data_IF_603595289269
#
_entry.id   IF_603595289269
#
_cell.length_a   1.000
_cell.length_b   1.000
_cell.length_c   1.000
_cell.angle_alpha   90.00
_cell.angle_beta   90.00
_cell.angle_gamma   90.00
#
_symmetry.space_group_name_H-M   'P 1'
#
loop_
_entity.id
_entity.type
_entity.pdbx_description
1 polymer ?
#
# COMPACT_ATOMS: atom_id res chain seq x y z
N UNK A 1 23.19 -2.99 -17.65
CA UNK A 1 22.31 -1.76 -17.33
C UNK A 1 21.63 -2.01 -15.86
N UNK A 2 21.56 -1.48 -14.87
CA UNK A 2 20.75 -1.90 -13.52
C UNK A 2 19.34 -2.24 -14.03
N UNK A 3 18.76 -2.92 -13.17
CA UNK A 3 17.41 -3.18 -13.26
C UNK A 3 16.99 -3.51 -11.99
N UNK A 4 16.05 -2.46 -12.09
CA UNK A 4 15.51 -1.99 -10.96
C UNK A 4 13.86 -2.59 -10.52
N UNK A 5 14.64 -3.78 -9.12
CA UNK A 5 13.74 -4.73 -9.15
C UNK A 5 12.59 -4.18 -8.33
N UNK A 6 11.23 -3.51 -8.37
CA UNK A 6 10.04 -3.58 -8.31
C UNK A 6 9.17 -4.52 -6.76
N UNK A 7 8.55 -4.42 -6.18
CA UNK A 7 8.40 -5.80 -5.07
C UNK A 7 6.64 -4.77 -5.08
N UNK A 8 5.65 -5.87 -4.90
CA UNK A 8 4.15 -5.28 -4.34
C UNK A 8 4.52 -5.50 -3.01
N UNK A 9 3.55 -4.00 -2.60
CA UNK A 9 3.15 -3.74 -1.04
C UNK A 9 1.83 -3.71 -1.19
N UNK A 10 0.97 -4.67 -0.24
CA UNK A 10 0.06 -3.95 0.02
C UNK A 10 -0.53 -3.63 1.41
N UNK A 11 -1.08 -2.53 2.08
CA UNK A 11 -1.55 -1.81 3.03
C UNK A 11 -3.28 -2.02 3.62
N UNK A 12 -3.06 -2.99 4.41
CA UNK A 12 -4.63 -2.52 4.57
C UNK A 12 -4.77 -1.95 6.56
N UNK A 13 -5.66 -0.66 6.06
CA UNK A 13 -6.03 -0.17 6.78
C UNK A 13 -7.24 -0.09 7.29
N UNK A 14 -7.53 -0.19 8.87
CA UNK A 14 -8.86 -0.52 9.39
C UNK A 14 -9.34 0.59 10.49
N UNK A 15 -10.62 0.53 10.98
CA UNK A 15 -11.06 1.35 11.91
C UNK A 15 -10.79 2.65 11.73
N UNK A 16 -11.14 3.23 10.46
CA UNK A 16 -10.70 4.78 10.25
C UNK A 16 -11.61 5.71 10.29
N UNK A 17 -11.63 6.82 10.81
CA UNK A 17 -12.71 7.47 11.18
C UNK A 17 -12.43 8.41 9.72
N UNK A 18 -13.35 9.12 9.72
CA UNK A 18 -13.38 9.84 8.00
C UNK A 18 -12.60 10.89 7.90
N UNK A 19 -11.74 11.43 8.48
CA UNK A 19 -10.98 12.10 8.54
C UNK A 19 -9.26 11.27 8.03
N UNK A 20 -9.22 10.36 9.14
CA UNK A 20 -8.62 9.39 8.85
C UNK A 20 -8.33 8.86 6.96
N UNK A 21 -9.45 8.40 6.75
CA UNK A 21 -9.31 7.79 5.49
C UNK A 21 -9.22 9.37 4.29
N UNK A 22 -9.48 10.74 4.72
CA UNK A 22 -9.38 11.97 3.49
C UNK A 22 -7.76 11.73 3.88
N UNK A 23 -7.42 11.65 4.95
CA UNK A 23 -5.58 11.80 5.15
C UNK A 23 -5.33 10.37 4.06
N UNK A 24 -5.94 9.23 4.20
CA UNK A 24 -4.90 8.61 3.73
C UNK A 24 -5.16 8.21 2.21
N UNK A 25 -6.09 8.86 1.32
CA UNK A 25 -6.59 9.01 0.43
C UNK A 25 -5.21 10.16 -0.25
N UNK A 26 -5.30 11.12 0.73
CA UNK A 26 -4.56 12.42 0.44
C UNK A 26 -2.50 11.41 0.13
N UNK A 27 -2.57 11.17 1.69
CA UNK A 27 -0.73 10.64 1.64
C UNK A 27 -0.59 9.36 -0.01
N UNK A 28 -1.49 8.87 -0.03
CA UNK A 28 -1.79 7.59 -1.34
C UNK A 28 -1.12 8.51 -2.90
N UNK A 29 -1.67 9.39 -2.79
CA UNK A 29 -2.03 10.07 -4.13
C UNK A 29 -0.70 11.26 -4.05
N UNK A 30 0.36 11.61 -3.10
CA UNK A 30 1.63 12.40 -2.49
C UNK A 30 2.49 10.88 -2.81
N UNK A 31 2.21 9.90 -2.43
CA UNK A 31 3.24 8.66 -2.64
C UNK A 31 3.43 7.65 -3.58
N UNK A 32 2.06 8.38 -4.74
CA UNK A 32 2.02 7.74 -6.00
C UNK A 32 1.39 5.80 -5.60
N UNK A 33 1.02 5.91 -4.39
CA UNK A 33 0.48 4.24 -4.45
C UNK A 33 -0.96 4.39 -4.55
N UNK A 34 -1.80 3.26 -4.92
CA UNK A 34 -2.74 3.27 -5.26
C UNK A 34 -4.17 2.61 -4.32
N UNK A 35 -5.44 2.88 -4.33
CA UNK A 35 -6.48 2.75 -3.42
C UNK A 35 -6.89 1.36 -4.02
N UNK A 36 -6.86 0.47 -4.15
CA UNK A 36 -7.49 -0.88 -4.55
C UNK A 36 -8.92 -0.89 -3.90
N UNK A 37 -9.25 -0.67 -3.04
CA UNK A 37 -10.66 -1.26 -2.19
C UNK A 37 -10.73 -0.32 -1.18
N UNK A 38 -11.61 0.16 -1.18
CA UNK A 38 -12.39 0.70 0.48
C UNK A 38 -13.61 0.43 0.47
N UNK A 39 -14.01 0.40 1.62
CA UNK A 39 -15.44 0.84 2.59
C UNK A 39 -15.35 1.91 3.41
N UNK A 40 -16.20 1.96 3.99
CA UNK A 40 -16.98 3.17 5.16
C UNK A 40 -15.61 3.33 5.77
N UNK A 41 -14.51 2.40 6.82
CA UNK A 41 -13.55 3.06 7.61
C UNK A 41 -12.71 2.05 7.48
N UNK A 42 -12.13 1.40 6.15
CA UNK A 42 -10.97 0.56 5.77
C UNK A 42 -10.50 0.71 4.23
N UNK A 43 -9.60 0.61 4.04
CA UNK A 43 -9.22 0.50 2.58
C UNK A 43 -7.92 -0.28 2.27
N UNK A 44 -7.44 -0.39 1.01
CA UNK A 44 -6.41 -1.25 1.04
C UNK A 44 -5.48 -0.74 -0.25
N UNK A 45 -4.36 -0.44 -0.06
CA UNK A 45 -3.46 0.40 -0.77
C UNK A 45 -2.66 -0.23 -1.36
N UNK A 46 -1.97 -0.19 -2.43
CA UNK A 46 -1.28 -1.29 -3.13
C UNK A 46 -0.15 -0.13 -3.83
N UNK A 47 1.33 -0.74 -3.47
CA UNK A 47 2.22 -0.09 -3.87
C UNK A 47 3.06 -0.69 -4.72
N UNK A 48 3.76 -0.14 -5.71
CA UNK A 48 4.52 -1.55 -6.91
C UNK A 48 5.77 -0.43 -7.11
N UNK A 49 6.79 -0.68 -6.24
CA UNK A 49 7.79 0.24 -6.20
C UNK A 49 9.14 -0.54 -5.81
N UNK A 50 9.96 0.09 -5.49
CA UNK A 50 11.85 -0.65 -4.93
C UNK A 50 11.45 -1.25 -3.70
N UNK A 51 11.88 -1.75 -2.97
CA UNK A 51 11.90 -2.32 -1.85
C UNK A 51 12.29 -0.98 -0.55
N UNK A 52 13.26 -0.32 -0.71
CA UNK A 52 13.61 0.88 -0.39
C UNK A 52 12.47 1.74 -0.23
N UNK A 53 11.98 2.01 -1.36
CA UNK A 53 10.60 3.54 -1.10
C UNK A 53 9.28 2.78 -0.86
N UNK A 54 9.17 1.29 -0.41
CA UNK A 54 8.50 0.38 0.17
C UNK A 54 8.57 0.51 1.70
N UNK A 55 9.50 0.27 1.90
CA UNK A 55 9.79 0.44 2.83
C UNK A 55 10.12 2.02 3.85
N UNK A 56 9.75 2.99 3.28
CA UNK A 56 9.86 4.43 3.64
C UNK A 56 8.00 4.24 3.90
N UNK A 57 7.26 4.02 2.68
CA UNK A 57 5.80 4.02 2.62
C UNK A 57 5.41 3.03 3.77
N UNK A 58 5.76 2.34 4.11
CA UNK A 58 5.54 1.21 5.01
C UNK A 58 5.72 1.80 6.56
N UNK A 59 7.14 2.15 6.86
CA UNK A 59 7.29 2.94 8.05
C UNK A 59 6.28 4.55 8.29
N UNK A 60 5.68 5.12 7.17
CA UNK A 60 5.19 6.01 6.96
C UNK A 60 3.60 5.61 7.93
N UNK A 61 2.86 4.64 7.39
CA UNK A 61 1.75 4.16 7.67
C UNK A 61 1.41 3.18 9.06
N UNK A 62 3.25 3.03 9.63
CA UNK A 62 3.57 2.35 10.75
C UNK A 62 3.35 3.42 11.89
N UNK A 63 3.71 4.33 11.79
CA UNK A 63 3.87 5.38 12.41
C UNK A 63 2.46 5.93 12.75
N UNK A 64 1.49 5.75 11.62
CA UNK A 64 0.65 6.48 12.40
C UNK A 64 -0.83 5.55 12.11
N UNK A 65 -0.34 4.65 12.19
CA UNK A 65 -1.96 3.68 12.19
C UNK A 65 -1.73 2.09 12.66
N UNK A 66 -0.37 1.96 13.23
CA UNK A 66 0.71 0.74 13.92
C UNK A 66 -0.57 -0.49 14.27
N UNK A 67 -1.52 0.14 14.82
CA UNK A 67 -2.10 -1.17 15.69
C UNK A 67 -3.57 -0.94 14.62
N UNK A 68 -3.89 -0.91 13.81
CA UNK A 68 -5.14 -0.97 12.93
C UNK A 68 -4.37 -0.89 11.38
N UNK A 69 -3.08 -1.89 11.10
CA UNK A 69 -2.80 -2.19 9.88
C UNK A 69 -2.11 -3.55 9.60
N UNK A 70 -2.44 -3.92 8.65
CA UNK A 70 -1.51 -5.15 8.19
C UNK A 70 -1.48 -4.82 6.76
N UNK A 71 0.39 -5.49 6.76
CA UNK A 71 0.99 -5.64 5.60
C UNK A 71 1.81 -6.65 5.03
N UNK A 72 1.38 -7.08 3.75
CA UNK A 72 1.99 -8.14 2.82
C UNK A 72 2.69 -7.71 1.75
N UNK A 73 3.86 -8.25 1.81
CA UNK A 73 5.25 -7.71 0.96
C UNK A 73 5.09 -9.02 -0.21
N UNK A 74 4.73 -8.64 -1.30
CA UNK A 74 5.69 -10.00 -2.44
C UNK A 74 7.01 -9.95 -3.08
N UNK A 75 7.05 -10.09 -3.92
CA UNK A 75 8.48 -10.34 -5.06
C UNK A 75 7.88 -9.77 -6.24
N UNK A 76 9.09 -8.80 -6.40
CA UNK A 76 8.99 -8.75 -8.04
C UNK A 76 8.08 -9.45 -8.99
N UNK A 77 8.51 -10.40 -9.33
CA UNK A 77 7.94 -11.59 -9.93
C UNK A 77 6.28 -11.81 -10.07
N UNK A 78 6.02 -11.60 -8.83
CA UNK A 78 4.43 -11.88 -8.80
C UNK A 78 3.67 -10.68 -9.77
N UNK A 79 4.11 -9.28 -9.21
CA UNK A 79 3.22 -8.21 -9.55
C UNK A 79 2.39 -8.53 -10.47
N UNK A 80 2.79 -9.03 -11.78
CA UNK A 80 1.83 -8.72 -12.84
C UNK A 80 1.13 -10.27 -13.12
N UNK A 81 1.23 -11.23 -12.32
CA UNK A 81 0.53 -12.76 -11.47
C UNK A 81 -0.78 -12.30 -10.89
N UNK A 82 -0.26 -11.73 -9.73
CA UNK A 82 -1.36 -10.53 -8.53
C UNK A 82 -2.14 -9.58 -9.18
N UNK A 83 -1.64 -8.91 -10.38
CA UNK A 83 -2.82 -8.08 -10.68
C UNK A 83 -3.91 -8.97 -11.90
N UNK A 84 -3.59 -10.00 -12.82
CA UNK A 84 -4.03 -10.74 -13.44
C UNK A 84 -5.41 -11.70 -12.64
N UNK A 85 -4.42 -12.15 -11.29
CA UNK A 85 -5.47 -13.46 -10.99
C UNK A 85 -6.28 -12.77 -10.04
N UNK A 86 -6.67 -11.67 -9.96
CA UNK A 86 -7.93 -10.63 -9.79
C UNK A 86 -9.42 -11.49 -10.15
N UNK A 87 -8.97 -11.28 -11.58
CA UNK A 87 -10.13 -11.57 -12.19
C UNK A 87 -10.46 -13.00 -12.08
#
# INVERSE_FOLDING_TARGET
LPIHKKEILFIKLRALKREEMEDVFRSAAVFGVSVTDYDRSSLILESVKTESENDDILKYYKKHFLSRMEAVRGGAVAVESVSRSDR
#
